data_IF_351680206173
#
_entry.id   IF_351680206173
#
_cell.length_a   1.000
_cell.length_b   1.000
_cell.length_c   1.000
_cell.angle_alpha   90.00
_cell.angle_beta   90.00
_cell.angle_gamma   90.00
#
_symmetry.space_group_name_H-M   'P 1'
#
loop_
_entity.id
_entity.type
_entity.pdbx_description
1 polymer ?
#
# COMPACT_ATOMS: atom_id res chain seq x y z
N UNK A 1 -0.99 41.60 -7.47
CA UNK A 1 -1.56 40.40 -6.58
C UNK A 1 -1.67 39.39 -7.43
N UNK A 2 -1.82 39.09 -8.36
CA UNK A 2 -1.96 37.28 -8.86
C UNK A 2 -0.67 36.90 -8.95
N UNK A 3 0.65 37.24 -8.79
CA UNK A 3 1.58 36.25 -8.62
C UNK A 3 2.31 36.10 -7.12
N UNK A 4 1.37 36.40 -5.98
CA UNK A 4 1.38 36.13 -4.96
C UNK A 4 -0.02 34.77 -4.34
N UNK A 5 -0.97 34.82 -5.52
CA UNK A 5 -2.00 34.18 -5.34
C UNK A 5 -1.33 32.42 -6.68
N UNK A 6 -0.74 32.92 -6.83
CA UNK A 6 0.52 31.46 -7.45
C UNK A 6 1.21 31.24 -6.81
N UNK A 7 2.30 31.83 -6.08
CA UNK A 7 3.15 31.44 -5.38
C UNK A 7 2.60 30.31 -4.08
N UNK A 8 1.31 31.37 -3.25
CA UNK A 8 0.32 30.26 -2.18
C UNK A 8 -0.16 29.38 -2.52
N UNK A 9 -0.97 29.10 -4.23
CA UNK A 9 -1.28 28.12 -4.41
C UNK A 9 0.06 26.98 -4.91
N UNK A 10 0.90 27.20 -5.62
CA UNK A 10 2.00 26.29 -5.70
C UNK A 10 2.33 25.91 -3.91
N UNK A 11 2.51 26.57 -2.86
CA UNK A 11 3.38 26.74 -2.29
C UNK A 11 1.87 25.43 -0.90
N UNK A 12 0.73 25.76 -1.81
CA UNK A 12 -0.20 24.35 -0.89
C UNK A 12 -0.71 23.62 -1.76
N UNK A 13 0.14 22.97 -2.60
CA UNK A 13 0.29 21.92 -3.14
C UNK A 13 1.59 21.52 -3.01
N UNK A 14 2.79 22.16 -2.43
CA UNK A 14 3.97 21.73 -1.78
C UNK A 14 3.03 20.98 -0.67
N UNK A 15 3.26 21.71 0.43
CA UNK A 15 2.41 21.16 1.51
C UNK A 15 1.89 20.11 1.55
N UNK A 16 0.74 19.92 0.39
CA UNK A 16 0.03 18.55 0.47
C UNK A 16 1.07 17.39 0.02
N UNK A 17 1.50 17.77 -0.63
CA UNK A 17 3.10 16.54 -0.97
C UNK A 17 3.83 15.84 0.36
N UNK A 18 4.32 16.95 0.71
CA UNK A 18 4.90 16.67 2.04
C UNK A 18 4.09 16.25 2.62
N UNK A 19 2.87 16.58 3.66
CA UNK A 19 1.67 16.04 4.53
C UNK A 19 1.57 14.78 3.98
N UNK A 20 1.07 14.56 2.48
CA UNK A 20 1.08 13.38 2.04
C UNK A 20 1.93 12.35 1.72
N UNK A 21 3.32 12.14 2.66
CA UNK A 21 4.64 11.67 2.45
C UNK A 21 4.46 11.42 4.14
N UNK A 22 3.68 11.83 5.49
CA UNK A 22 3.82 11.59 6.13
C UNK A 22 4.06 9.78 6.53
N UNK A 23 3.66 9.12 5.46
CA UNK A 23 3.65 7.51 5.29
C UNK A 23 5.09 7.07 5.60
N UNK A 24 6.28 7.78 5.27
CA UNK A 24 7.87 7.63 5.16
C UNK A 24 8.29 7.56 7.01
N UNK A 25 7.56 8.27 7.31
CA UNK A 25 8.07 8.01 9.04
C UNK A 25 7.30 6.50 9.65
N UNK A 26 5.93 6.54 8.50
CA UNK A 26 5.28 5.20 9.66
C UNK A 26 6.46 4.04 10.01
N UNK A 27 6.87 3.79 8.91
CA UNK A 27 8.05 2.67 8.78
C UNK A 27 8.48 2.24 10.18
N UNK A 28 9.02 3.75 11.03
CA UNK A 28 9.41 3.46 12.14
C UNK A 28 8.28 3.61 13.64
N UNK A 29 7.40 4.10 12.95
CA UNK A 29 6.54 4.48 14.38
C UNK A 29 5.50 3.61 14.61
N UNK A 30 5.20 2.72 13.39
CA UNK A 30 4.29 1.63 13.04
C UNK A 30 5.04 0.41 12.71
N UNK A 31 5.79 -0.76 13.42
CA UNK A 31 6.24 -1.56 12.44
C UNK A 31 5.44 -3.16 12.24
N UNK A 32 4.65 -2.72 13.14
CA UNK A 32 3.32 -3.82 12.80
C UNK A 32 2.40 -3.54 11.71
N UNK A 33 2.79 -2.73 10.36
CA UNK A 33 2.09 -2.47 9.15
C UNK A 33 3.13 -3.03 8.26
N UNK A 34 2.70 -4.04 7.55
CA UNK A 34 3.75 -5.16 6.54
C UNK A 34 3.97 -3.93 5.64
N UNK A 35 5.65 -3.72 5.02
CA UNK A 35 6.51 -2.84 4.33
C UNK A 35 5.61 -3.18 2.90
N UNK A 36 5.50 -4.20 2.82
CA UNK A 36 5.79 -5.24 1.24
C UNK A 36 4.37 -5.40 0.79
N UNK A 37 3.21 -5.52 1.97
CA UNK A 37 2.26 -6.47 1.64
C UNK A 37 0.84 -5.14 2.36
N UNK A 38 1.03 -4.68 3.53
CA UNK A 38 0.44 -3.44 3.89
C UNK A 38 0.40 -2.61 2.89
N UNK A 39 -1.27 -2.17 2.97
CA UNK A 39 -1.25 -0.45 2.39
C UNK A 39 -0.73 0.82 3.30
N UNK A 40 -0.52 1.58 2.57
CA UNK A 40 -0.29 2.72 3.74
C UNK A 40 -1.39 3.11 4.08
N UNK A 41 -2.35 2.80 3.79
CA UNK A 41 -3.81 3.56 4.43
C UNK A 41 -3.95 3.01 5.93
N UNK A 42 -3.39 1.28 6.00
CA UNK A 42 -3.22 0.95 7.02
C UNK A 42 -2.48 1.73 8.21
N UNK A 43 -1.96 2.75 8.06
CA UNK A 43 -1.14 3.24 8.84
C UNK A 43 -1.77 3.90 9.67
N UNK A 44 -3.18 4.68 8.91
CA UNK A 44 -4.49 5.15 9.39
C UNK A 44 -5.36 4.55 10.22
N UNK A 45 -5.00 3.20 9.97
CA UNK A 45 -6.45 2.17 10.76
C UNK A 45 -6.50 2.47 12.54
N UNK A 46 -7.65 2.15 12.36
CA UNK A 46 -8.39 2.45 14.00
C UNK A 46 -7.64 1.92 15.23
N UNK A 47 -7.19 0.49 14.46
CA UNK A 47 -6.02 -0.13 15.86
C UNK A 47 -4.49 -0.29 15.48
N UNK A 48 -3.74 0.76 14.42
CA UNK A 48 -2.86 1.37 14.68
C UNK A 48 -2.18 2.14 15.49
N UNK A 49 -0.67 2.03 16.28
CA UNK A 49 -0.20 3.51 16.99
C UNK A 49 -0.26 4.52 16.20
N UNK A 50 -0.51 5.53 16.34
CA UNK A 50 -0.32 6.97 15.85
C UNK A 50 -0.93 6.67 14.73
N UNK A 51 -1.86 6.35 14.49
CA UNK A 51 -3.62 6.61 13.63
C UNK A 51 -3.67 7.81 13.67
N UNK A 52 -4.18 8.54 14.74
CA UNK A 52 -4.30 10.09 14.78
C UNK A 52 -3.07 10.80 13.74
N UNK A 53 -1.98 10.79 13.85
CA UNK A 53 -0.92 11.55 12.78
C UNK A 53 -0.94 11.60 11.53
N UNK A 54 -1.47 10.11 11.36
CA UNK A 54 -1.31 9.25 9.45
C UNK A 54 -3.10 10.09 9.23
N UNK A 55 -3.86 10.46 9.92
CA UNK A 55 -5.28 11.07 9.48
C UNK A 55 -5.39 12.35 9.72
N UNK A 56 -4.68 12.36 10.34
CA UNK A 56 -4.70 13.98 10.31
C UNK A 56 -3.73 14.79 9.38
N UNK A 57 -2.86 14.24 8.54
CA UNK A 57 -1.72 14.25 7.26
C UNK A 57 -2.36 13.94 6.35
N UNK A 58 -3.52 13.03 6.54
CA UNK A 58 -4.20 12.82 5.45
C UNK A 58 -5.38 13.97 4.85
N UNK A 59 -6.04 14.05 5.76
CA UNK A 59 -6.71 15.17 6.59
C UNK A 59 -6.12 16.66 5.89
N UNK A 60 -5.71 17.04 6.23
CA UNK A 60 -4.13 18.12 5.73
C UNK A 60 -3.88 18.28 4.50
N UNK A 61 -3.51 16.94 4.46
CA UNK A 61 -2.93 16.70 2.78
C UNK A 61 -4.22 17.28 1.67
N UNK A 62 -4.87 16.64 1.82
CA UNK A 62 -5.92 16.84 1.12
C UNK A 62 -6.67 18.63 0.69
N UNK A 63 -6.58 18.57 2.55
CA UNK A 63 -7.38 20.46 2.65
C UNK A 63 -6.35 21.32 1.88
N UNK A 64 -4.87 21.04 1.72
CA UNK A 64 -3.76 21.77 0.95
C UNK A 64 -3.96 21.68 -0.17
N UNK A 65 -4.34 20.64 -1.35
CA UNK A 65 -4.79 20.30 -2.60
C UNK A 65 -6.09 21.22 -2.93
N UNK A 66 -6.70 21.34 -2.18
CA UNK A 66 -8.39 22.00 -2.62
C UNK A 66 -8.06 23.77 -2.02
N UNK A 67 -7.03 23.94 -0.92
CA UNK A 67 -6.80 25.35 -1.06
C UNK A 67 -6.04 26.08 -2.03
N UNK A 68 -5.36 24.86 -2.66
CA UNK A 68 -4.17 25.40 -3.90
C UNK A 68 -5.06 25.99 -5.22
N UNK A 69 -5.99 25.08 -5.04
CA UNK A 69 -6.56 25.12 -6.48
C UNK A 69 -7.64 26.22 -6.15
N UNK A 70 -8.33 26.76 -5.11
CA UNK A 70 -8.97 27.34 -4.52
C UNK A 70 -8.11 29.17 -4.99
N UNK A 71 -7.04 29.16 -4.83
CA UNK A 71 -5.87 30.13 -4.54
C UNK A 71 -5.36 30.46 -6.14
N UNK A 72 -5.76 29.73 -7.09
CA UNK A 72 -5.39 29.59 -8.18
C UNK A 72 -6.11 31.02 -8.97
N UNK A 73 -5.32 32.28 -9.35
CA UNK A 73 -6.03 33.01 -10.20
C UNK A 73 -6.77 31.67 -11.88
N UNK A 74 -7.45 32.83 -12.58
CA UNK A 74 -8.55 31.90 -13.70
C UNK A 74 -7.90 31.11 -14.41
N UNK A 75 -7.67 29.94 -14.48
CA UNK A 75 -6.94 29.58 -15.64
C UNK A 75 -7.65 28.86 -16.91
N UNK A 76 -8.93 29.87 -17.24
CA UNK A 76 -9.60 29.49 -17.78
C UNK A 76 -9.53 28.51 -18.84
N UNK A 77 -8.21 28.33 -18.97
CA UNK A 77 -8.02 26.71 -20.05
C UNK A 77 -7.39 25.17 -19.25
N UNK A 78 -7.56 25.08 -18.46
CA UNK A 78 -7.16 23.80 -17.05
C UNK A 78 -8.01 23.67 -16.61
N UNK A 79 -9.30 24.53 -15.99
CA UNK A 79 -9.89 24.02 -15.10
C UNK A 79 -9.97 22.72 -14.79
N UNK A 80 -10.60 21.78 -15.99
CA UNK A 80 -10.96 20.55 -15.70
C UNK A 80 -9.89 19.85 -14.71
N UNK A 81 -8.69 20.48 -15.25
CA UNK A 81 -7.46 19.66 -14.35
C UNK A 81 -7.15 20.38 -12.98
N UNK A 82 -7.49 21.18 -13.04
CA UNK A 82 -7.55 21.52 -11.19
C UNK A 82 -8.32 21.20 -10.53
N UNK A 83 -9.75 20.99 -11.51
CA UNK A 83 -11.20 20.67 -10.58
C UNK A 83 -11.02 19.15 -10.08
N UNK A 84 -10.23 18.48 -10.79
CA UNK A 84 -9.61 17.47 -10.74
C UNK A 84 -8.69 16.97 -9.39
N UNK A 85 -7.97 18.02 -9.70
CA UNK A 85 -6.97 17.82 -8.33
C UNK A 85 -7.65 18.50 -7.35
N UNK A 86 -8.81 19.07 -7.21
CA UNK A 86 -9.46 19.85 -5.91
C UNK A 86 -10.23 18.25 -5.66
N UNK A 87 -10.66 17.37 -6.71
CA UNK A 87 -11.56 16.16 -6.07
C UNK A 87 -10.59 15.29 -5.80
N UNK A 88 -9.58 15.52 -5.76
CA UNK A 88 -8.11 14.30 -5.28
C UNK A 88 -8.05 14.85 -4.22
N UNK A 89 -8.39 16.01 -3.90
CA UNK A 89 -7.86 16.40 -2.45
C UNK A 89 -9.09 16.30 -1.62
N UNK A 90 -10.73 16.57 -2.10
CA UNK A 90 -11.53 16.14 -1.26
C UNK A 90 -11.53 14.87 -0.86
N UNK A 91 -11.22 13.21 -1.75
CA UNK A 91 -11.53 12.42 -1.51
C UNK A 91 -9.90 11.89 -0.56
N UNK A 92 -9.01 12.60 -0.99
CA UNK A 92 -7.76 12.37 0.05
C UNK A 92 -8.31 12.55 1.54
N UNK A 93 -9.14 13.49 1.65
CA UNK A 93 -9.74 14.59 3.03
C UNK A 93 -10.78 13.17 3.71
N UNK A 94 -11.43 12.73 3.05
CA UNK A 94 -12.56 11.87 3.12
C UNK A 94 -11.69 10.16 3.22
N UNK A 95 -10.13 10.55 2.88
CA UNK A 95 -9.57 9.06 3.57
C UNK A 95 -9.49 9.18 5.08
N UNK A 96 -9.20 10.49 5.07
CA UNK A 96 -8.35 10.65 6.53
C UNK A 96 -9.19 10.95 7.71
N UNK A 97 -10.95 11.48 7.44
CA UNK A 97 -11.61 11.35 8.39
C UNK A 97 -12.27 9.85 7.95
N UNK A 98 -12.61 9.40 7.72
CA UNK A 98 -12.71 7.84 7.32
C UNK A 98 -12.30 6.82 7.66
N UNK A 99 -11.14 6.26 8.95
CA UNK A 99 -10.20 5.67 8.34
C UNK A 99 -11.02 3.88 8.43
N UNK A 100 -10.28 3.10 7.87
CA UNK A 100 -10.21 1.57 7.92
C UNK A 100 -10.11 1.14 9.42
N UNK A 101 -11.38 0.23 9.53
CA UNK A 101 -11.26 -0.33 10.92
C UNK A 101 -10.35 -1.15 11.67
N UNK A 102 -9.22 -1.81 10.84
CA UNK A 102 -8.21 -2.32 11.24
C UNK A 102 -7.11 -2.71 9.85
N UNK A 103 -5.86 -2.70 9.81
CA UNK A 103 -4.40 -3.11 9.41
C UNK A 103 -4.81 -4.75 8.23
N UNK A 104 -5.93 -4.43 7.44
CA UNK A 104 -6.28 -6.01 7.23
C UNK A 104 -5.60 -6.74 6.35
N UNK A 105 -4.26 -6.39 5.58
CA UNK A 105 -3.34 -7.35 4.87
C UNK A 105 -2.28 -7.30 5.90
N UNK A 106 -2.05 -7.03 6.83
CA UNK A 106 -1.08 -6.97 8.24
C UNK A 106 -1.44 -7.89 9.29
N UNK A 107 -2.94 -7.63 9.31
CA UNK A 107 -3.30 -8.31 10.63
C UNK A 107 -4.38 -9.35 10.17
N UNK A 108 -4.27 -11.35 9.94
CA UNK A 108 -5.22 -11.76 9.64
C UNK A 108 -6.24 -12.14 10.17
N UNK A 109 -6.78 -11.43 11.45
CA UNK A 109 -7.46 -11.43 12.70
C UNK A 109 -8.24 -10.38 12.50
N UNK A 110 -7.84 -8.96 11.50
CA UNK A 110 -9.05 -8.37 11.25
C UNK A 110 -10.33 -8.38 9.74
N UNK A 111 -9.66 -9.53 9.63
CA UNK A 111 -10.43 -9.28 7.99
C UNK A 111 -11.75 -10.59 8.34
N UNK A 112 -11.89 -11.12 9.55
CA UNK A 112 -12.93 -12.07 9.60
C UNK A 112 -14.26 -11.11 9.90
N UNK A 113 -14.11 -10.10 10.10
CA UNK A 113 -15.28 -9.27 10.68
C UNK A 113 -15.41 -8.35 8.85
N UNK A 114 -17.16 -8.15 9.19
CA UNK A 114 -17.69 -7.54 8.56
C UNK A 114 -17.07 -6.03 8.69
N UNK A 115 -17.06 -5.38 7.17
CA UNK A 115 -16.57 -4.26 6.99
C UNK A 115 -17.38 -2.93 7.81
N UNK A 116 -16.83 -1.80 8.34
CA UNK A 116 -18.01 -1.01 9.24
C UNK A 116 -18.00 0.02 7.95
N UNK A 117 -19.33 0.67 8.12
CA UNK A 117 -19.64 1.96 6.93
C UNK A 117 -18.59 3.16 7.03
N UNK A 118 -17.83 3.28 7.93
CA UNK A 118 -16.61 4.11 7.64
C UNK A 118 -15.49 3.30 6.84
N UNK A 119 -15.21 2.11 7.21
CA UNK A 119 -14.25 1.16 5.98
C UNK A 119 -14.21 1.21 4.55
N UNK A 120 -15.87 1.24 4.53
CA UNK A 120 -16.86 1.36 2.81
C UNK A 120 -16.59 2.55 2.45
N UNK A 121 -16.62 3.35 3.09
CA UNK A 121 -16.34 5.12 2.97
C UNK A 121 -14.79 5.30 2.43
N UNK A 122 -14.07 4.86 3.28
CA UNK A 122 -12.72 4.87 2.94
C UNK A 122 -11.93 4.57 1.88
N UNK A 123 -12.43 3.36 1.51
CA UNK A 123 -12.11 2.67 0.02
C UNK A 123 -12.46 3.21 -0.71
N UNK A 124 -13.80 3.32 -0.38
CA UNK A 124 -14.55 4.38 -2.17
C UNK A 124 -13.47 5.43 -2.26
N UNK A 125 -13.29 6.40 -1.10
CA UNK A 125 -12.75 7.35 -0.98
C UNK A 125 -11.38 7.26 -1.88
N UNK A 126 -10.37 6.35 -1.45
CA UNK A 126 -9.05 6.38 -1.40
C UNK A 126 -9.03 5.99 -2.96
N UNK A 127 -10.00 4.98 -3.96
CA UNK A 127 -10.16 4.58 -5.09
C UNK A 127 -10.52 6.12 -6.10
N UNK A 128 -11.75 6.65 -5.50
CA UNK A 128 -12.00 8.23 -6.09
C UNK A 128 -10.97 8.57 -5.96
N UNK A 129 -10.12 9.06 -5.36
CA UNK A 129 -9.22 10.04 -5.17
C UNK A 129 -8.19 9.45 -5.94
N UNK A 130 -7.61 8.09 -6.61
CA UNK A 130 -6.96 7.80 -7.24
C UNK A 130 -7.28 7.92 -8.79
N UNK A 131 -8.60 7.75 -8.84
CA UNK A 131 -9.10 8.12 -10.26
C UNK A 131 -9.00 9.32 -10.69
N UNK A 132 -9.21 10.50 -9.93
CA UNK A 132 -9.39 11.76 -9.98
C UNK A 132 -7.67 12.38 -10.30
N UNK A 133 -6.95 11.91 -9.17
CA UNK A 133 -5.69 11.98 -9.48
C UNK A 133 -4.77 11.79 -10.87
N UNK A 134 -5.31 10.60 -11.35
CA UNK A 134 -4.55 10.10 -12.99
C UNK A 134 -5.38 11.35 -13.81
N UNK A 135 -6.88 11.15 -13.50
CA UNK A 135 -7.56 12.48 -14.48
C UNK A 135 -6.85 13.82 -14.51
N UNK A 136 -6.20 13.99 -13.37
CA UNK A 136 -5.82 15.45 -13.10
C UNK A 136 -4.59 15.44 -14.33
N UNK A 137 -3.50 14.88 -13.83
CA UNK A 137 -2.21 14.23 -14.20
C UNK A 137 -2.52 13.85 -15.89
N UNK A 138 -3.38 13.46 -16.36
CA UNK A 138 -4.07 13.25 -18.32
C UNK A 138 -4.05 14.97 -18.31
N UNK A 139 -5.40 15.46 -17.72
CA UNK A 139 -5.83 16.59 -18.40
C UNK A 139 -5.15 17.86 -18.21
N UNK A 140 -4.00 18.15 -17.43
CA UNK A 140 -3.25 18.98 -17.57
C UNK A 140 -1.64 18.63 -18.46
N UNK A 141 -1.60 17.48 -18.15
CA UNK A 141 -0.49 17.04 -19.10
C UNK A 141 -0.66 16.91 -20.90
N UNK A 142 -1.92 16.74 -20.95
CA UNK A 142 -2.24 16.80 -22.80
C UNK A 142 -2.44 18.55 -22.72
N UNK A 143 -2.82 19.26 -21.82
CA UNK A 143 -2.90 21.00 -21.56
C UNK A 143 -1.41 21.81 -21.76
N UNK A 144 -0.45 20.91 -21.09
CA UNK A 144 0.85 21.33 -20.92
C UNK A 144 1.83 20.89 -21.79
N UNK A 145 1.00 19.89 -22.66
CA UNK A 145 2.31 19.06 -23.98
C UNK A 145 3.50 19.56 -23.69
N UNK A 146 3.75 19.01 -22.30
CA UNK A 146 5.24 18.69 -22.12
C UNK A 146 5.36 17.16 -22.03
N UNK A 147 6.48 16.48 -22.19
CA UNK A 147 6.73 15.17 -22.10
C UNK A 147 7.32 14.64 -20.62
N UNK A 148 7.85 15.46 -20.30
CA UNK A 148 7.74 15.19 -19.16
C UNK A 148 6.61 14.72 -17.85
N UNK A 149 6.06 15.88 -18.40
CA UNK A 149 4.15 15.15 -17.68
C UNK A 149 3.74 14.49 -17.96
N UNK A 150 3.89 13.74 -19.44
CA UNK A 150 3.30 12.51 -19.78
C UNK A 150 4.40 11.35 -19.18
N UNK A 151 5.64 11.96 -19.11
CA UNK A 151 6.20 10.41 -18.17
C UNK A 151 5.82 10.04 -16.79
N UNK A 152 5.20 11.53 -16.13
CA UNK A 152 4.58 11.87 -14.58
C UNK A 152 3.44 10.73 -14.83
N UNK A 153 2.48 11.11 -15.80
CA UNK A 153 1.28 10.70 -16.16
C UNK A 153 1.22 8.97 -16.42
N UNK A 154 2.17 8.92 -17.58
CA UNK A 154 2.41 6.82 -17.71
C UNK A 154 2.94 6.28 -16.42
N UNK A 155 4.23 6.69 -15.79
CA UNK A 155 4.49 6.66 -14.35
C UNK A 155 3.71 6.20 -13.27
N UNK A 156 2.61 7.08 -12.87
CA UNK A 156 1.50 7.03 -12.14
C UNK A 156 0.27 6.01 -12.50
N UNK A 157 0.75 6.11 -13.86
CA UNK A 157 -0.88 4.97 -14.40
C UNK A 157 -0.26 3.77 -14.34
N UNK A 158 1.54 3.15 -14.47
CA UNK A 158 1.86 2.16 -14.28
C UNK A 158 1.89 1.58 -13.00
N UNK A 159 2.14 2.49 -12.05
CA UNK A 159 2.46 2.25 -10.50
C UNK A 159 1.34 2.12 -10.11
N UNK A 160 -0.09 2.36 -10.67
CA UNK A 160 -1.67 1.97 -10.19
C UNK A 160 -2.06 -0.05 -10.88
N UNK A 161 -1.33 0.67 -11.95
CA UNK A 161 -1.32 -0.67 -12.66
C UNK A 161 -0.85 -2.29 -11.43
N UNK A 162 0.37 -1.71 -11.30
CA UNK A 162 1.06 -2.53 -10.37
C UNK A 162 0.73 -2.86 -8.92
N UNK A 163 0.10 -1.75 -8.65
CA UNK A 163 -0.84 -1.88 -7.36
C UNK A 163 -1.90 -2.80 -7.22
N UNK A 164 -2.83 -2.44 -8.53
CA UNK A 164 -4.19 -3.56 -8.23
C UNK A 164 -3.27 -5.05 -8.89
N UNK A 165 -2.41 -5.11 -9.55
CA UNK A 165 -1.77 -6.69 -10.07
C UNK A 165 -1.34 -7.02 -8.96
N UNK A 166 -0.91 -6.52 -7.89
CA UNK A 166 -0.22 -7.00 -6.66
C UNK A 166 -1.55 -7.20 -5.73
N UNK A 167 -2.40 -6.87 -5.56
CA UNK A 167 -3.37 -6.74 -5.07
C UNK A 167 -4.25 -8.37 -5.55
N UNK A 168 -4.44 -8.02 -6.85
CA UNK A 168 -4.41 -9.47 -7.24
C UNK A 168 -3.65 -11.02 -7.15
N UNK A 169 -2.30 -10.50 -7.16
CA UNK A 169 -1.57 -11.74 -6.65
C UNK A 169 -1.36 -11.79 -5.19
N UNK A 170 -2.40 -10.90 -4.86
CA UNK A 170 -1.79 -11.05 -2.97
C UNK A 170 -0.53 -11.04 -2.46
N UNK A 171 0.29 -10.47 -3.01
CA UNK A 171 1.87 -9.85 -3.09
C UNK A 171 2.11 -9.13 -2.84
N UNK A 172 3.11 -8.00 -2.63
CA UNK A 172 4.08 -6.91 -2.87
C UNK A 172 3.24 -5.99 -2.96
N UNK A 173 1.88 -5.27 -2.39
CA UNK A 173 0.79 -4.43 -2.77
C UNK A 173 1.70 -3.28 -2.06
N UNK A 174 1.99 -3.33 -0.75
CA UNK A 174 2.48 -2.31 -0.09
C UNK A 174 3.69 -1.34 -0.60
N UNK A 175 4.58 -2.19 -1.18
CA UNK A 175 5.40 -1.68 -1.62
C UNK A 175 5.28 -1.27 -3.31
N UNK A 176 3.99 -1.47 -4.01
CA UNK A 176 3.76 -0.79 -5.48
C UNK A 176 2.78 0.24 -5.14
N UNK A 177 2.01 0.61 -3.43
CA UNK A 177 1.47 1.23 -3.31
C UNK A 177 2.16 2.43 -2.83
N UNK A 178 3.38 2.43 -1.86
CA UNK A 178 4.06 3.41 -1.62
C UNK A 178 4.85 4.12 -3.00
N UNK A 179 5.30 3.51 -4.14
CA UNK A 179 5.58 4.02 -5.32
C UNK A 179 4.46 4.63 -5.94
N UNK A 180 3.18 4.18 -5.81
CA UNK A 180 2.21 4.92 -6.65
C UNK A 180 2.54 6.51 -5.33
N UNK A 181 2.05 6.42 -4.46
CA UNK A 181 2.00 7.53 -3.33
C UNK A 181 3.49 8.80 -3.57
N UNK A 182 4.20 8.48 -3.84
CA UNK A 182 5.63 8.60 -4.07
C UNK A 182 5.70 9.72 -5.64
N UNK A 183 4.85 9.08 -6.88
CA UNK A 183 4.79 9.40 -7.80
C UNK A 183 3.74 10.65 -7.73
N UNK A 184 2.56 9.99 -6.97
CA UNK A 184 1.81 11.34 -6.63
C UNK A 184 2.21 12.95 -6.45
N UNK A 185 2.83 12.16 -5.06
CA UNK A 185 3.19 13.31 -4.36
C UNK A 185 4.61 14.09 -5.15
N UNK A 186 5.35 13.52 -6.08
CA UNK A 186 6.60 14.19 -6.75
C UNK A 186 5.66 15.05 -7.91
N UNK A 187 4.77 14.82 -8.56
CA UNK A 187 3.81 15.44 -9.38
C UNK A 187 3.05 16.59 -8.96
N UNK A 188 2.83 16.77 -7.35
CA UNK A 188 1.78 17.93 -6.98
C UNK A 188 2.84 18.64 -6.96
N UNK A 189 4.34 18.20 -6.45
CA UNK A 189 5.54 19.12 -6.46
C UNK A 189 6.15 19.65 -8.08
N UNK A 190 5.91 18.81 -8.78
CA UNK A 190 6.21 19.35 -10.79
C UNK A 190 5.25 19.98 -11.00
N UNK A 191 3.95 20.15 -10.27
CA UNK A 191 2.67 21.23 -10.91
C UNK A 191 2.82 22.09 -10.26
N UNK A 192 3.05 22.21 -8.88
CA UNK A 192 3.35 23.49 -8.34
C UNK A 192 4.51 24.46 -9.13
N UNK A 193 5.76 23.63 -9.21
CA UNK A 193 6.92 24.13 -10.15
C UNK A 193 6.50 24.62 -12.10
N UNK A 194 5.44 24.12 -12.07
CA UNK A 194 5.32 24.57 -13.79
C UNK A 194 4.32 25.80 -13.44
N UNK A 195 3.78 25.84 -12.43
CA UNK A 195 2.87 27.14 -11.91
C UNK A 195 3.56 28.59 -11.89
N UNK A 196 4.80 28.32 -10.99
CA UNK A 196 5.63 29.20 -10.79
C UNK A 196 6.58 29.91 -12.41
N UNK A 197 7.10 28.63 -13.06
CA UNK A 197 7.62 28.91 -14.11
C UNK A 197 7.06 29.18 -15.22
N UNK A 198 5.45 28.37 -15.12
CA UNK A 198 4.52 29.42 -16.24
C UNK A 198 4.02 31.25 -16.10
N UNK A 199 4.39 31.30 -14.50
CA UNK A 199 4.02 32.37 -14.18
C UNK A 199 4.94 34.20 -14.79
N UNK A 200 6.49 33.15 -14.77
CA UNK A 200 7.43 33.99 -14.68
C UNK A 200 7.48 34.34 -16.20
N UNK A 201 7.57 33.17 -16.80
CA UNK A 201 7.25 33.57 -18.24
C UNK A 201 6.30 34.61 -18.89
N UNK A 202 5.21 34.88 -18.22
CA UNK A 202 3.63 35.62 -18.78
C UNK A 202 4.24 37.05 -18.33
N UNK A 203 4.79 37.05 -17.04
CA UNK A 203 5.31 38.29 -16.58
C UNK A 203 6.45 39.06 -17.59
N UNK A 204 7.67 37.98 -18.37
CA UNK A 204 9.00 38.63 -18.86
C UNK A 204 8.25 38.51 -20.32
N UNK A 205 7.53 38.22 -20.79
CA UNK A 205 7.03 38.78 -22.19
C UNK A 205 5.91 39.96 -21.60
N UNK A 206 6.28 40.84 -22.03
CA UNK A 206 5.00 42.26 -21.92
C UNK A 206 4.00 42.17 -23.33
N UNK A 207 3.16 42.55 -22.82
CA UNK A 207 2.08 42.47 -24.18
C UNK A 207 2.42 43.42 -24.92
N UNK A 208 3.31 42.93 -26.18
CA UNK A 208 3.90 43.32 -27.07
C UNK A 208 2.69 43.73 -28.27
N UNK A 209 1.62 44.39 -27.20
CA UNK A 209 0.42 44.64 -28.60
C UNK A 209 1.28 45.48 -29.81
N UNK A 210 0.85 44.92 -31.02
CA UNK A 210 1.77 45.06 -32.15
C UNK A 210 1.04 46.72 -32.60
N UNK A 211 2.43 47.48 -31.83
CA UNK A 211 1.86 48.71 -32.74
C UNK A 211 1.34 49.22 -33.70
N UNK A 212 0.54 50.05 -33.39
CA UNK A 212 -0.64 50.32 -34.96
C UNK A 212 0.38 50.38 -35.87
N UNK A 213 0.62 49.93 -36.72
CA UNK A 213 0.95 50.04 -38.14
C UNK A 213 0.63 51.19 -38.39
N UNK A 214 0.96 52.44 -38.72
CA UNK A 214 1.23 53.49 -39.40
C UNK A 214 1.21 53.31 -40.61
N UNK A 215 0.41 52.87 -41.67
CA UNK A 215 0.44 52.65 -42.90
C UNK A 215 1.15 54.37 -43.87
N UNK A 216 2.27 53.88 -43.68
CA UNK A 216 3.00 55.36 -44.89
C UNK A 216 2.35 55.07 -45.88
N UNK A 217 1.82 56.24 -46.47
CA UNK A 217 0.97 55.90 -47.89
C UNK A 217 2.27 56.44 -48.36
N UNK A 218 2.15 54.93 -49.43
CA UNK A 218 3.14 55.35 -50.46
C UNK A 218 4.65 54.48 -50.48
N UNK A 219 4.73 53.33 -50.69
CA UNK A 219 6.15 52.40 -51.95
C UNK A 219 5.66 51.50 -52.73
N UNK A 220 5.74 52.09 -54.04
CA UNK A 220 5.89 50.78 -54.98
C UNK A 220 6.68 49.76 -54.84
N UNK A 221 6.12 48.63 -54.93
CA UNK A 221 7.65 47.17 -54.76
C UNK A 221 8.23 47.27 -56.15
N UNK A 222 9.36 47.13 -55.82
CA UNK A 222 10.48 47.35 -56.97
C UNK A 222 10.68 45.69 -56.35
N UNK A 223 10.63 45.14 -57.96
CA UNK A 223 10.89 43.53 -58.67
C UNK A 223 12.18 42.99 -57.90
N UNK A 224 12.27 41.59 -57.75
CA UNK A 224 13.67 41.01 -57.08
C UNK A 224 14.53 40.99 -58.22
N UNK A 225 15.56 40.79 -58.13
CA UNK A 225 17.50 40.79 -58.64
C UNK A 225 17.89 38.91 -58.20
N UNK A 226 18.08 37.95 -59.01
CA UNK A 226 18.48 36.71 -58.26
C UNK A 226 20.10 36.65 -58.44
N UNK A 227 20.62 35.92 -57.92
CA UNK A 227 21.94 35.38 -57.85
C UNK A 227 23.00 36.18 -56.82
N UNK A 228 23.50 35.01 -55.98
CA UNK A 228 24.30 34.08 -56.78
C UNK A 228 25.49 33.29 -55.39
N UNK A 229 25.57 32.03 -54.80
CA UNK A 229 26.69 30.96 -54.14
C UNK A 229 27.14 30.89 -55.17
N UNK A 230 28.56 30.41 -54.95
CA UNK A 230 29.04 29.50 -53.91
C UNK A 230 30.56 29.64 -53.57
N UNK A 231 30.81 28.61 -52.60
CA UNK A 231 32.10 28.30 -52.21
C UNK A 231 32.29 27.77 -50.65
N UNK A 232 31.90 26.30 -50.34
CA UNK A 232 33.56 25.36 -50.55
C UNK A 232 34.05 24.78 -49.00
N UNK A 233 33.61 23.73 -48.60
CA UNK A 233 34.40 22.87 -47.37
C UNK A 233 35.77 22.50 -47.84
N UNK A 234 37.00 22.14 -47.07
CA UNK A 234 36.16 20.95 -46.09
C UNK A 234 36.97 20.66 -44.58
N UNK A 235 36.58 19.31 -44.13
CA UNK A 235 37.64 18.88 -43.16
C UNK A 235 38.01 18.89 -41.98
N UNK A 236 37.34 18.10 -40.65
CA UNK A 236 38.09 17.33 -40.17
C UNK A 236 37.50 16.48 -39.18
N UNK A 237 37.57 14.84 -38.84
CA UNK A 237 37.58 14.28 -37.34
C UNK A 237 38.77 13.24 -37.51
N UNK A 238 38.38 12.12 -36.80
CA UNK A 238 37.83 11.78 -35.36
C UNK A 238 39.02 11.19 -34.15
N UNK A 239 38.57 11.24 -33.17
CA UNK A 239 39.30 10.51 -31.78
C UNK A 239 38.31 10.04 -30.86
N UNK A 240 38.31 8.99 -30.60
CA UNK A 240 38.65 7.66 -30.00
C UNK A 240 38.01 7.80 -28.78
N UNK A 241 37.69 6.16 -27.93
CA UNK A 241 37.02 6.20 -26.71
C UNK A 241 38.08 5.51 -26.31
N UNK A 242 38.47 5.11 -24.95
CA UNK A 242 38.22 3.63 -24.41
C UNK A 242 37.37 3.27 -23.57
N UNK A 243 37.77 1.60 -23.20
CA UNK A 243 36.86 0.55 -22.40
C UNK A 243 36.97 0.65 -20.92
N UNK A 244 35.78 0.05 -20.43
CA UNK A 244 35.52 -1.20 -19.62
C UNK A 244 36.44 -1.25 -18.36
N UNK A 245 35.41 -1.15 -16.95
CA UNK A 245 35.96 -2.72 -15.76
C UNK A 245 34.89 -2.64 -14.36
N UNK A 246 34.17 -3.56 -14.15
CA UNK A 246 34.17 -4.71 -14.16
C UNK A 246 34.51 -4.82 -12.05
N UNK A 247 33.65 -5.09 -11.57
CA UNK A 247 33.92 -5.91 -10.12
C UNK A 247 32.57 -6.03 -9.50
N UNK A 248 32.71 -7.73 -8.72
CA UNK A 248 31.94 -8.48 -8.04
C UNK A 248 31.68 -8.17 -6.73
N UNK A 249 30.92 -9.09 -6.42
CA UNK A 249 30.24 -9.14 -5.27
C UNK A 249 30.97 -9.96 -3.85
N UNK A 250 30.48 -10.04 -2.54
CA UNK A 250 30.96 -10.36 -1.55
C UNK A 250 29.79 -11.12 -0.45
N UNK A 251 29.99 -12.00 -0.40
CA UNK A 251 28.83 -12.21 0.67
C UNK A 251 28.61 -12.06 2.13
N UNK A 252 28.31 -12.41 3.08
CA UNK A 252 28.10 -12.70 4.45
C UNK A 252 28.10 -14.11 4.85
N UNK A 253 28.41 -14.39 6.15
CA UNK A 253 28.11 -15.84 6.83
C UNK A 253 27.35 -15.71 8.29
N UNK A 254 26.44 -16.81 8.59
CA UNK A 254 25.63 -16.69 9.87
C UNK A 254 26.14 -16.94 10.97
N UNK A 255 26.03 -16.86 11.97
CA UNK A 255 25.58 -17.50 13.35
C UNK A 255 25.19 -16.70 14.78
N UNK A 256 24.95 -17.27 15.44
CA UNK A 256 24.49 -16.61 17.50
C UNK A 256 22.70 -16.33 17.40
N UNK A 257 22.35 -16.30 18.46
CA UNK A 257 21.99 -17.78 19.30
C UNK A 257 20.89 -17.38 19.81
N UNK A 258 20.25 -18.59 20.74
CA UNK A 258 19.10 -18.97 20.88
C UNK A 258 19.02 -18.31 22.96
N UNK A 259 17.84 -17.47 22.95
CA UNK A 259 17.60 -17.26 24.52
C UNK A 259 16.39 -17.01 25.01
N UNK A 260 15.46 -17.63 25.85
CA UNK A 260 15.37 -17.83 27.04
C UNK A 260 13.68 -18.20 27.19
N UNK A 261 13.54 -19.68 27.65
CA UNK A 261 12.32 -19.83 27.99
C UNK A 261 11.67 -20.30 29.14
N UNK A 262 10.62 -19.77 29.97
CA UNK A 262 10.25 -19.86 31.00
C UNK A 262 8.86 -20.64 30.91
N UNK A 263 8.86 -22.10 32.09
CA UNK A 263 7.81 -22.86 32.47
C UNK A 263 6.31 -22.34 32.70
N UNK A 264 4.97 -22.51 32.94
CA UNK A 264 4.90 -24.15 32.68
C UNK A 264 3.04 -23.84 32.35
N UNK A 265 2.29 -24.37 31.65
CA UNK A 265 1.02 -24.18 31.87
C UNK A 265 0.63 -25.57 30.33
N UNK A 266 -0.53 -26.08 31.06
CA UNK A 266 -0.89 -27.12 30.04
C UNK A 266 -1.34 -26.70 28.39
N UNK A 267 -0.01 -27.41 27.88
CA UNK A 267 0.15 -27.52 26.54
C UNK A 267 0.53 -26.13 26.01
N UNK A 268 2.20 -26.22 25.30
CA UNK A 268 2.87 -25.32 25.37
C UNK A 268 3.03 -25.22 23.32
N UNK A 269 3.43 -24.13 23.26
CA UNK A 269 3.04 -23.59 21.71
C UNK A 269 4.61 -22.84 21.25
N UNK A 270 5.42 -23.17 20.51
CA UNK A 270 6.90 -22.63 20.32
C UNK A 270 6.35 -22.02 18.85
N UNK A 271 7.09 -20.44 19.01
CA UNK A 271 6.99 -19.80 17.87
C UNK A 271 8.34 -19.02 17.69
N UNK A 272 8.68 -19.65 16.51
CA UNK A 272 10.06 -18.51 16.57
C UNK A 272 9.76 -17.37 14.99
N UNK A 273 9.39 -16.52 15.24
CA UNK A 273 9.24 -14.83 14.31
C UNK A 273 8.84 -13.81 15.24
N UNK A 274 9.43 -13.00 14.94
CA UNK A 274 9.33 -11.49 15.85
C UNK A 274 8.24 -11.36 16.18
N UNK A 275 7.60 -11.26 17.67
CA UNK A 275 6.64 -10.59 18.18
C UNK A 275 4.91 -10.92 17.71
N UNK A 276 5.25 -12.11 18.14
CA UNK A 276 3.19 -12.53 18.76
C UNK A 276 3.11 -13.41 19.59
N UNK A 277 3.06 -12.58 20.77
CA UNK A 277 2.81 -13.51 22.06
C UNK A 277 1.06 -13.96 22.24
N UNK A 278 1.14 -15.10 21.87
CA UNK A 278 -0.35 -15.87 22.33
C UNK A 278 -0.44 -16.49 23.37
N UNK A 279 -1.71 -15.45 24.19
CA UNK A 279 -2.34 -16.05 25.59
C UNK A 279 -2.35 -17.60 25.36
N UNK A 280 -2.24 -18.20 26.94
CA UNK A 280 -2.79 -19.78 26.78
C UNK A 280 -4.36 -19.67 27.14
N UNK A 281 -4.39 -20.32 26.23
CA UNK A 281 -6.35 -21.25 25.90
C UNK A 281 -6.63 -21.61 27.28
N UNK A 282 -6.73 -21.13 28.00
CA UNK A 282 -7.94 -21.64 29.32
C UNK A 282 -9.16 -22.48 28.95
N UNK A 283 -8.51 -23.79 29.03
CA UNK A 283 -10.01 -24.96 28.87
C UNK A 283 -10.85 -24.59 29.71
N UNK A 284 -12.15 -24.86 29.78
CA UNK A 284 -13.62 -24.39 30.27
C UNK A 284 -13.42 -26.11 31.26
N UNK A 285 -13.16 -25.63 32.90
CA UNK A 285 -13.56 -26.71 33.73
C UNK A 285 -15.28 -26.86 33.77
N UNK A 286 -15.47 -28.55 34.32
CA UNK A 286 -16.99 -28.86 34.06
C UNK A 286 -17.48 -29.07 35.33
N UNK A 287 -18.61 -28.16 35.44
CA UNK A 287 -19.27 -28.33 36.81
C UNK A 287 -19.55 -27.52 37.84
N UNK A 288 -20.53 -26.73 38.01
CA UNK A 288 -21.28 -26.42 38.90
C UNK A 288 -22.69 -26.97 39.21
N UNK A 289 -23.19 -27.29 40.30
CA UNK A 289 -25.09 -27.33 40.29
C UNK A 289 -25.44 -26.24 40.74
N UNK A 290 -26.82 -25.87 40.54
CA UNK A 290 -27.77 -24.71 41.17
C UNK A 290 -29.26 -25.56 40.16
N UNK A 291 -30.15 -24.75 40.69
CA UNK A 291 -31.42 -25.67 40.97
C UNK A 291 -32.68 -25.42 40.11
N UNK A 292 -33.42 -26.81 39.79
CA UNK A 292 -34.66 -26.74 39.85
C UNK A 292 -35.76 -25.42 38.55
N UNK A 293 -36.24 -26.08 37.73
CA UNK A 293 -37.23 -25.83 37.08
C UNK A 293 -37.95 -27.23 36.34
N UNK A 294 -39.19 -27.53 36.40
CA UNK A 294 -40.07 -28.05 36.46
C UNK A 294 -40.50 -28.12 35.33
N UNK A 295 -40.68 -28.50 34.07
CA UNK A 295 -41.90 -28.29 33.18
C UNK A 295 -41.84 -29.42 31.56
N UNK A 296 -43.12 -29.99 31.21
CA UNK A 296 -43.43 -31.35 30.85
C UNK A 296 -43.34 -31.74 29.79
N UNK A 297 -42.66 -33.26 29.65
CA UNK A 297 -42.53 -33.87 28.68
C UNK A 297 -43.37 -34.32 27.78
N UNK A 298 -42.44 -34.76 26.78
CA UNK A 298 -43.74 -35.60 25.03
C UNK A 298 -42.53 -36.85 25.16
N UNK A 299 -43.25 -37.87 25.67
CA UNK A 299 -42.40 -39.71 25.52
C UNK A 299 -42.81 -39.47 23.49
N UNK A 300 -42.40 -40.22 22.62
CA UNK A 300 -41.85 -40.60 21.96
C UNK A 300 -41.01 -41.80 21.29
N UNK A 301 -41.33 -42.71 20.75
CA UNK A 301 -40.58 -44.24 21.22
C UNK A 301 -39.25 -45.36 20.73
N UNK A 302 -39.26 -45.28 21.71
CA UNK A 302 -37.70 -46.40 21.78
C UNK A 302 -37.68 -47.16 20.87
N UNK A 303 -36.04 -47.34 19.55
CA UNK A 303 -35.74 -48.78 19.06
C UNK A 303 -34.30 -48.94 19.52
N UNK A 304 -34.05 -50.33 20.85
CA UNK A 304 -33.31 -50.68 20.95
C UNK A 304 -32.62 -51.75 20.05
N UNK A 305 -31.24 -51.31 19.89
CA UNK A 305 -30.12 -52.28 19.33
C UNK A 305 -29.27 -52.36 20.06
N UNK A 306 -28.32 -53.87 20.20
CA UNK A 306 -27.48 -54.21 21.34
C UNK A 306 -26.47 -53.83 20.84
N UNK A 307 -25.53 -53.20 21.92
CA UNK A 307 -23.87 -52.70 21.72
C UNK A 307 -22.63 -53.79 21.09
N UNK A 308 -21.40 -53.00 20.80
CA UNK A 308 -20.16 -53.30 21.18
C UNK A 308 -19.07 -52.88 21.27
N UNK A 309 -18.19 -52.78 21.72
CA UNK A 309 -17.20 -51.62 22.30
C UNK A 309 -16.28 -50.91 21.15
N UNK A 310 -16.05 -49.88 22.34
CA UNK A 310 -15.06 -48.82 21.48
C UNK A 310 -13.66 -49.19 20.59
N UNK A 311 -13.05 -48.45 20.02
CA UNK A 311 -12.34 -47.31 20.51
C UNK A 311 -12.04 -46.16 19.68
N UNK A 312 -11.54 -45.18 20.68
CA UNK A 312 -10.81 -43.83 19.76
C UNK A 312 -11.31 -43.00 18.62
N UNK A 313 -12.05 -42.20 18.92
CA UNK A 313 -12.09 -40.30 19.09
C UNK A 313 -11.09 -40.02 18.08
N UNK A 314 -10.12 -40.26 17.23
CA UNK A 314 -9.05 -39.08 16.50
C UNK A 314 -9.95 -38.12 15.99
N UNK A 315 -9.40 -36.99 16.90
CA UNK A 315 -10.09 -35.48 16.40
C UNK A 315 -9.60 -35.02 14.88
N UNK A 316 -10.53 -35.86 13.81
CA UNK A 316 -9.70 -35.10 13.00
C UNK A 316 -9.61 -33.75 12.38
N UNK A 317 -8.77 -32.96 12.51
CA UNK A 317 -8.53 -31.53 11.69
C UNK A 317 -9.61 -31.26 10.74
N UNK A 318 -10.82 -30.62 11.05
CA UNK A 318 -11.23 -30.80 10.01
C UNK A 318 -11.68 -29.72 9.15
N UNK A 319 -11.27 -29.74 7.59
CA UNK A 319 -11.48 -28.37 6.70
C UNK A 319 -11.66 -27.28 7.58
N UNK A 320 -11.09 -25.94 7.37
CA UNK A 320 -11.48 -24.56 7.46
C UNK A 320 -12.01 -24.13 6.50
N UNK A 321 -12.91 -23.84 6.35
CA UNK A 321 -14.00 -23.39 5.21
C UNK A 321 -13.23 -22.32 4.68
N UNK A 322 -13.16 -22.59 2.99
CA UNK A 322 -12.44 -22.19 1.97
C UNK A 322 -11.10 -23.12 1.77
N UNK A 323 -10.53 -23.57 2.67
CA UNK A 323 -8.76 -24.23 2.47
C UNK A 323 -9.10 -26.18 2.40
N UNK A 324 -8.54 -26.64 1.85
CA UNK A 324 -8.50 -28.39 2.10
C UNK A 324 -7.99 -28.29 3.04
N UNK A 325 -7.70 -29.62 4.02
CA UNK A 325 -7.13 -30.01 5.24
C UNK A 325 -5.85 -29.46 5.41
N UNK A 326 -5.38 -28.59 6.40
CA UNK A 326 -3.81 -28.56 6.60
C UNK A 326 -3.11 -29.71 6.89
N UNK A 327 -1.64 -30.08 6.08
CA UNK A 327 -1.05 -30.82 6.37
C UNK A 327 -0.26 -30.84 7.49
N UNK A 328 -0.55 -31.86 8.30
CA UNK A 328 0.06 -32.52 9.83
C UNK A 328 0.82 -34.08 9.73
N UNK A 329 1.81 -33.81 10.68
CA UNK A 329 2.85 -34.17 11.17
C UNK A 329 2.74 -34.15 12.46
N UNK A 330 2.45 -35.61 13.14
CA UNK A 330 2.00 -35.75 14.31
C UNK A 330 3.33 -36.74 14.88
N UNK A 331 4.02 -36.55 15.78
CA UNK A 331 5.06 -37.26 16.41
C UNK A 331 4.92 -37.61 17.80
N UNK A 332 5.65 -38.66 18.53
CA UNK A 332 5.75 -39.08 20.10
C UNK A 332 4.43 -39.08 20.70
N UNK A 333 4.53 -39.43 22.05
CA UNK A 333 3.25 -39.63 23.11
C UNK A 333 3.36 -38.83 24.26
N UNK A 334 2.24 -38.42 24.99
CA UNK A 334 2.50 -37.68 26.03
C UNK A 334 1.22 -36.33 26.12
N UNK A 335 1.70 -34.98 26.78
CA UNK A 335 1.07 -33.96 26.68
C UNK A 335 1.37 -33.31 24.91
N UNK A 336 0.63 -32.71 24.59
CA UNK A 336 0.43 -32.30 23.27
C UNK A 336 1.22 -30.93 23.43
N UNK A 337 2.13 -30.28 22.57
CA UNK A 337 2.75 -29.78 21.85
C UNK A 337 2.83 -29.22 20.60
N UNK A 338 1.97 -27.88 20.49
CA UNK A 338 1.72 -27.83 19.27
C UNK A 338 2.72 -26.49 18.21
N UNK A 339 3.57 -26.66 17.19
CA UNK A 339 4.70 -26.07 16.62
C UNK A 339 4.22 -25.38 15.28
N UNK A 340 4.19 -24.00 15.17
CA UNK A 340 3.34 -23.38 14.20
C UNK A 340 4.99 -22.78 14.01
N UNK A 341 4.79 -22.76 12.59
CA UNK A 341 6.23 -21.95 11.62
C UNK A 341 5.89 -20.62 11.14
N UNK A 342 7.04 -19.49 11.41
CA UNK A 342 6.79 -18.09 10.84
C UNK A 342 6.85 -18.03 9.33
N UNK A 343 7.11 -16.76 9.04
CA UNK A 343 6.97 -16.48 7.55
C UNK A 343 7.86 -17.22 6.67
N UNK A 344 7.74 -17.52 5.75
CA UNK A 344 8.58 -18.79 4.71
C UNK A 344 8.86 -20.08 5.55
N UNK A 345 7.86 -20.23 7.10
CA UNK A 345 8.70 -21.53 7.23
C UNK A 345 7.74 -22.92 7.14
N UNK A 346 8.27 -24.15 7.31
CA UNK A 346 7.15 -25.04 7.10
C UNK A 346 7.36 -26.28 7.71
N UNK A 347 6.96 -27.20 8.22
CA UNK A 347 6.73 -28.72 8.93
C UNK A 347 8.29 -28.98 9.34
N UNK A 348 8.97 -29.59 8.36
CA UNK A 348 10.33 -29.94 8.36
C UNK A 348 11.70 -28.74 8.87
N UNK A 349 11.25 -27.76 8.87
CA UNK A 349 12.26 -26.93 9.84
C UNK A 349 12.10 -26.89 11.31
N UNK A 350 11.26 -27.70 12.05
CA UNK A 350 10.97 -28.40 13.21
C UNK A 350 11.73 -29.49 13.31
N UNK A 351 11.98 -30.43 12.27
CA UNK A 351 12.65 -31.76 12.34
C UNK A 351 13.41 -31.75 13.70
N UNK A 352 14.33 -31.44 13.96
CA UNK A 352 15.24 -31.35 15.11
C UNK A 352 14.25 -31.20 16.75
N UNK A 353 13.67 -29.93 16.42
CA UNK A 353 13.17 -29.46 17.72
C UNK A 353 12.06 -30.59 18.13
N UNK A 354 11.55 -31.16 17.01
CA UNK A 354 10.20 -32.33 17.12
C UNK A 354 11.21 -33.95 17.75
N UNK A 355 11.82 -33.87 16.98
CA UNK A 355 12.66 -35.35 17.57
C UNK A 355 13.24 -35.21 18.99
N UNK A 356 13.45 -34.09 19.40
CA UNK A 356 13.90 -33.90 21.05
C UNK A 356 12.76 -33.96 21.84
N UNK A 357 11.54 -33.12 21.16
CA UNK A 357 10.36 -33.09 22.22
C UNK A 357 9.75 -33.86 22.50
N UNK A 358 9.86 -34.76 21.38
CA UNK A 358 8.91 -36.12 20.54
C UNK A 358 8.82 -37.41 21.80
N UNK A 359 10.45 -37.16 22.50
CA UNK A 359 10.85 -38.18 23.39
C UNK A 359 9.83 -37.73 24.69
N UNK A 360 9.19 -36.55 25.47
CA UNK A 360 8.01 -36.49 26.14
C UNK A 360 6.49 -35.79 25.99
N UNK A 361 6.57 -35.91 24.91
CA UNK A 361 5.45 -34.77 23.93
C UNK A 361 5.28 -35.83 22.62
N UNK A 362 3.31 -35.56 23.08
CA UNK A 362 3.06 -35.58 21.62
C UNK A 362 3.50 -34.32 20.76
N UNK A 363 3.87 -33.92 19.64
CA UNK A 363 4.36 -32.85 18.85
C UNK A 363 3.16 -32.65 17.74
N UNK A 364 2.71 -31.78 17.47
CA UNK A 364 2.12 -31.85 16.36
C UNK A 364 2.97 -30.65 15.41
N UNK A 365 3.06 -30.68 14.25
CA UNK A 365 3.61 -29.72 13.35
C UNK A 365 2.81 -29.82 12.02
N UNK A 366 2.28 -28.11 11.63
CA UNK A 366 1.37 -28.32 10.79
C UNK A 366 1.60 -26.97 9.57
N UNK A 367 1.38 -27.50 7.86
CA UNK A 367 1.68 -26.12 7.40
C UNK A 367 0.36 -25.59 7.58
N UNK A 368 1.13 -24.01 7.59
CA UNK A 368 -0.24 -22.73 7.03
C UNK A 368 -0.74 -23.21 5.74
N UNK A 369 -1.96 -22.98 5.45
CA UNK A 369 -2.89 -22.62 4.07
C UNK A 369 -2.01 -21.99 3.11
N UNK A 370 -1.69 -22.49 2.39
CA UNK A 370 -0.59 -21.77 0.82
C UNK A 370 0.78 -22.61 1.23
N UNK A 371 1.40 -23.03 2.09
CA UNK A 371 3.08 -23.14 2.38
C UNK A 371 2.84 -24.92 2.32
N UNK A 372 3.91 -25.50 2.75
CA UNK A 372 4.74 -26.71 2.68
C UNK A 372 3.69 -27.37 1.79
N UNK A 373 3.04 -28.51 2.30
CA UNK A 373 2.29 -29.23 1.72
C UNK A 373 0.49 -28.92 1.91
N UNK A 374 0.29 -27.94 2.80
CA UNK A 374 -0.89 -27.36 2.90
C UNK A 374 -1.65 -27.03 1.82
N UNK A 375 -2.96 -27.28 1.25
CA UNK A 375 -3.63 -26.95 -0.14
C UNK A 375 -3.73 -25.11 0.03
N UNK A 376 -3.76 -25.01 -1.20
CA UNK A 376 -3.80 -23.02 -1.70
C UNK A 376 -5.01 -22.93 -1.18
#
# INVERSE_FOLDING_TARGET
MERRLVVLAASALIVAAVLGSAWITGQFTTPAVDRAHGYVSELAARDQPWTRLFRVSDGLAGLACVSGVLLLPRAAREWPGWLAVAAFGLFTCASGVFPLDCAALSDPACGLREPSWSHRVHTLAAALSTICGLAAMVLLGARWRSWVSWLFTLLSVAATLLTVGALAAGQGVGVAHRAQLTMFAVWLVYAALHLLVSDDHQAAVPDLAPAPVSRAPGARPAAPRTGTAPGTAPDTAPEAAPRAAGAAAAGVPPDADFGEVLAAGHGMALNAGPGVALGAVAGVPPGVRGPGGRGPGVRGPGRRTPGMRGPGMKPGFGAVDGYGPPHVVEQGTGPAVLITAGAAGAWFHWDAVAAELGRRHRVIRFDRPGLGLSPR
#
